data_IF_453779777397
#
_entry.id   IF_453779777397
#
_cell.length_a   1.000
_cell.length_b   1.000
_cell.length_c   1.000
_cell.angle_alpha   90.00
_cell.angle_beta   90.00
_cell.angle_gamma   90.00
#
_symmetry.space_group_name_H-M   'P 1'
#
loop_
_entity.id
_entity.type
_entity.pdbx_description
1 polymer ?
#
# COMPACT_ATOMS: atom_id res chain seq x y z
N UNK A 1 18.45 -8.21 29.29
CA UNK A 1 17.45 -7.33 28.91
C UNK A 1 16.80 -7.36 27.63
N UNK A 2 15.21 -8.29 28.03
CA UNK A 2 14.22 -8.51 26.56
C UNK A 2 14.14 -7.11 26.68
N UNK A 3 13.87 -6.63 25.25
CA UNK A 3 13.19 -5.49 25.04
C UNK A 3 11.91 -5.10 24.98
N UNK A 4 11.14 -4.27 25.58
CA UNK A 4 9.49 -4.50 25.62
C UNK A 4 9.16 -5.03 24.40
N UNK A 5 9.53 -4.86 23.37
CA UNK A 5 9.64 -5.81 22.15
C UNK A 5 9.03 -7.13 22.07
N UNK A 6 9.60 -8.44 22.76
CA UNK A 6 9.57 -9.52 23.16
C UNK A 6 8.53 -9.68 23.94
N UNK A 7 8.41 -8.92 25.09
CA UNK A 7 7.05 -8.60 26.01
C UNK A 7 5.85 -8.47 25.49
N UNK A 8 5.40 -7.84 24.26
CA UNK A 8 4.57 -7.13 23.49
C UNK A 8 4.29 -8.64 22.34
N UNK A 9 5.44 -9.21 21.89
CA UNK A 9 4.85 -10.32 20.64
C UNK A 9 4.59 -11.74 21.66
N UNK A 10 4.80 -11.56 22.63
CA UNK A 10 4.43 -12.94 23.68
C UNK A 10 3.08 -13.06 24.11
N UNK A 11 2.56 -12.04 24.12
CA UNK A 11 0.96 -11.52 24.87
C UNK A 11 0.68 -11.77 23.62
N UNK A 12 0.47 -10.97 22.20
CA UNK A 12 -0.27 -11.14 21.18
C UNK A 12 0.28 -11.68 19.99
N UNK A 13 0.04 -13.32 19.94
CA UNK A 13 0.43 -14.06 19.00
C UNK A 13 -0.96 -13.36 17.26
N UNK A 14 -2.00 -12.76 17.94
CA UNK A 14 -3.18 -12.97 16.78
C UNK A 14 -2.65 -11.16 16.74
N UNK A 15 -2.05 -10.35 17.05
CA UNK A 15 -1.74 -9.21 16.46
C UNK A 15 -0.55 -9.14 15.37
N UNK A 16 0.45 -10.20 16.01
CA UNK A 16 1.66 -10.18 15.04
C UNK A 16 1.27 -10.99 14.02
N UNK A 17 0.50 -11.66 13.89
CA UNK A 17 -0.46 -12.83 12.40
C UNK A 17 -1.03 -11.48 11.72
N UNK A 18 -1.79 -10.26 12.08
CA UNK A 18 -2.65 -9.08 11.90
C UNK A 18 -1.47 -8.18 10.97
N UNK A 19 -0.63 -7.77 11.83
CA UNK A 19 0.60 -7.11 10.59
C UNK A 19 0.93 -7.80 9.58
N UNK A 20 1.37 -8.93 9.84
CA UNK A 20 1.86 -10.16 9.21
C UNK A 20 1.02 -9.89 7.73
N UNK A 21 0.06 -10.04 7.79
CA UNK A 21 -1.35 -10.75 7.15
C UNK A 21 -1.10 -9.17 6.36
N UNK A 22 -1.13 -8.16 6.77
CA UNK A 22 -1.51 -7.04 6.21
C UNK A 22 -0.21 -6.39 5.20
N UNK A 23 1.29 -6.24 6.26
CA UNK A 23 2.20 -6.11 5.32
C UNK A 23 2.64 -7.41 3.86
N UNK A 24 2.66 -8.11 4.36
CA UNK A 24 2.80 -9.28 3.42
C UNK A 24 1.67 -9.85 1.77
N UNK A 25 0.21 -10.57 2.96
CA UNK A 25 -0.64 -10.69 1.96
C UNK A 25 -0.99 -9.03 1.26
N UNK A 26 -1.41 -7.84 2.66
CA UNK A 26 -1.84 -6.93 1.55
C UNK A 26 -1.08 -6.07 0.11
N UNK A 27 0.45 -6.59 1.05
CA UNK A 27 1.33 -5.89 -0.19
C UNK A 27 1.57 -6.77 -1.79
N UNK A 28 1.48 -8.20 -1.18
CA UNK A 28 0.74 -8.74 -2.60
C UNK A 28 -0.25 -8.93 -3.49
N UNK A 29 -1.29 -8.37 -2.87
CA UNK A 29 -2.80 -8.30 -3.36
C UNK A 29 -2.65 -6.97 -3.88
N UNK A 30 -1.92 -6.06 -3.48
CA UNK A 30 -1.93 -4.66 -4.32
C UNK A 30 -0.66 -5.10 -5.36
N UNK A 31 -0.05 -5.77 -5.55
CA UNK A 31 0.83 -5.98 -6.22
C UNK A 31 0.11 -6.65 -7.37
N UNK A 32 -1.11 -7.91 -7.60
CA UNK A 32 -1.25 -8.51 -7.99
C UNK A 32 -2.26 -7.38 -8.86
N UNK A 33 -3.06 -6.84 -8.11
CA UNK A 33 -3.64 -5.26 -8.97
C UNK A 33 -3.03 -4.40 -9.73
N UNK A 34 -1.77 -4.45 -9.28
CA UNK A 34 -0.84 -3.29 -9.82
C UNK A 34 -0.72 -3.78 -11.42
N UNK A 35 -0.11 -5.36 -11.57
CA UNK A 35 -0.21 -5.98 -12.82
C UNK A 35 -1.45 -6.61 -13.32
N UNK A 36 -2.19 -6.32 -13.15
CA UNK A 36 -3.39 -7.49 -13.52
C UNK A 36 -3.88 -6.83 -14.53
N UNK A 37 -3.98 -7.83 -15.93
CA UNK A 37 -3.89 -7.33 -17.39
C UNK A 37 -5.50 -6.60 -17.00
N UNK A 38 -6.22 -7.29 -16.70
CA UNK A 38 -8.11 -7.32 -16.46
C UNK A 38 -7.88 -5.56 -16.03
N UNK A 39 -7.28 -4.54 -15.86
CA UNK A 39 -7.02 -3.36 -15.13
C UNK A 39 -6.27 -2.51 -16.27
N UNK A 40 -5.69 -3.11 -16.93
CA UNK A 40 -4.35 -2.39 -18.04
C UNK A 40 -3.49 -2.29 -17.01
N UNK A 41 -3.05 -3.02 -16.23
CA UNK A 41 -2.38 -3.33 -15.24
C UNK A 41 -0.69 -3.03 -15.76
N UNK A 42 0.17 -2.45 -15.22
CA UNK A 42 1.97 -2.14 -15.28
C UNK A 42 2.50 -3.65 -15.42
N UNK A 43 3.76 -3.57 -16.39
CA UNK A 43 4.35 -4.12 -17.37
C UNK A 43 5.21 -4.77 -15.52
N UNK A 44 5.24 -6.44 -15.89
CA UNK A 44 5.78 -7.44 -14.55
C UNK A 44 7.42 -6.92 -15.06
N UNK A 45 7.67 -6.83 -15.85
CA UNK A 45 9.38 -7.36 -16.28
C UNK A 45 9.92 -5.83 -16.00
N UNK A 46 10.75 -5.89 -15.79
CA UNK A 46 11.48 -4.92 -14.93
C UNK A 46 12.28 -3.32 -15.74
N UNK A 47 12.77 -3.92 -16.70
CA UNK A 47 12.61 -3.18 -17.90
C UNK A 47 11.64 -2.80 -18.82
N UNK A 48 10.80 -3.39 -18.70
CA UNK A 48 9.28 -2.63 -19.34
C UNK A 48 8.74 -1.68 -18.39
N UNK A 49 8.96 -1.76 -16.71
CA UNK A 49 8.30 -1.36 -15.83
C UNK A 49 9.09 0.31 -15.92
N UNK A 50 10.20 -0.34 -16.25
CA UNK A 50 11.09 1.00 -15.99
C UNK A 50 10.75 1.71 -17.10
N UNK A 51 10.64 1.29 -18.33
CA UNK A 51 10.47 2.68 -19.79
C UNK A 51 8.48 2.89 -19.50
N UNK A 52 7.78 1.93 -18.85
CA UNK A 52 6.77 2.92 -19.05
C UNK A 52 6.45 4.03 -17.68
N UNK A 53 7.28 3.97 -16.47
CA UNK A 53 7.54 4.97 -16.05
C UNK A 53 8.08 5.81 -16.81
N UNK A 54 9.54 5.81 -17.46
CA UNK A 54 10.23 6.76 -18.10
C UNK A 54 8.83 7.48 -19.34
N UNK A 55 8.45 7.05 -19.98
CA UNK A 55 7.16 7.35 -20.70
C UNK A 55 6.31 8.37 -20.16
N UNK A 56 5.76 7.86 -18.91
CA UNK A 56 4.93 8.78 -17.63
C UNK A 56 5.48 9.36 -16.73
N UNK A 57 7.25 9.92 -16.91
CA UNK A 57 7.69 10.60 -16.23
C UNK A 57 6.90 12.13 -15.96
N UNK A 58 6.50 12.78 -17.04
CA UNK A 58 5.31 13.84 -16.46
C UNK A 58 4.56 13.68 -15.67
N UNK A 59 3.85 12.88 -15.72
CA UNK A 59 2.47 12.24 -14.66
C UNK A 59 3.68 12.28 -12.94
N UNK A 60 4.46 11.71 -12.91
CA UNK A 60 5.61 11.58 -11.70
C UNK A 60 6.42 12.58 -11.37
N UNK A 61 6.65 13.95 -12.14
CA UNK A 61 7.50 14.62 -11.80
C UNK A 61 6.19 15.85 -11.36
N UNK A 62 4.91 15.74 -11.89
CA UNK A 62 3.64 16.47 -11.14
C UNK A 62 3.55 15.68 -9.96
N UNK A 63 2.99 14.37 -9.81
CA UNK A 63 2.97 13.97 -8.68
C UNK A 63 4.09 14.40 -7.19
N UNK A 64 5.27 14.42 -7.64
CA UNK A 64 6.60 14.60 -7.35
C UNK A 64 6.62 15.85 -6.62
N UNK A 65 6.19 16.55 -7.67
CA UNK A 65 6.45 18.63 -7.25
C UNK A 65 4.95 18.86 -6.33
N UNK A 66 3.71 17.91 -6.32
CA UNK A 66 2.85 18.26 -5.06
C UNK A 66 2.80 17.38 -3.95
N UNK A 67 4.40 16.78 -3.73
CA UNK A 67 4.82 16.18 -2.28
C UNK A 67 3.68 14.61 -2.03
N UNK A 68 3.22 14.60 -2.96
CA UNK A 68 2.34 13.15 -3.39
C UNK A 68 2.95 11.97 -3.11
N UNK A 69 4.38 11.69 -4.46
CA UNK A 69 5.45 11.15 -4.90
C UNK A 69 6.53 11.73 -3.72
N UNK A 70 7.16 10.82 -2.60
CA UNK A 70 8.53 11.53 -1.90
C UNK A 70 9.68 11.50 -2.99
N UNK A 71 10.84 11.97 -2.70
CA UNK A 71 12.33 11.62 -3.56
C UNK A 71 12.55 10.26 -3.64
N UNK A 72 12.82 9.42 -2.49
CA UNK A 72 12.80 8.31 -2.36
C UNK A 72 12.02 7.24 -2.94
N UNK A 73 10.83 7.60 -3.41
CA UNK A 73 9.91 6.50 -3.73
C UNK A 73 9.73 7.05 -5.16
N UNK A 74 10.42 8.30 -5.40
CA UNK A 74 10.52 8.63 -7.11
C UNK A 74 11.93 7.34 -7.31
N UNK A 75 12.92 7.77 -6.66
CA UNK A 75 14.02 6.93 -6.77
C UNK A 75 14.06 5.45 -7.19
N UNK A 76 13.00 5.16 -6.70
CA UNK A 76 12.77 3.60 -6.59
C UNK A 76 11.76 3.27 -8.57
N UNK A 77 11.01 4.85 -8.35
CA UNK A 77 10.50 4.08 -10.06
C UNK A 77 11.39 4.54 -11.51
N UNK A 78 12.52 5.26 -10.97
CA UNK A 78 13.48 5.59 -11.95
C UNK A 78 14.70 5.61 -11.13
N UNK A 79 15.33 4.98 -10.95
CA UNK A 79 16.65 4.85 -10.12
C UNK A 79 17.24 5.73 -11.05
N UNK A 80 18.28 6.63 -10.38
CA UNK A 80 19.56 7.12 -11.07
C UNK A 80 20.66 6.02 -11.56
N UNK A 81 21.30 5.99 -12.49
CA UNK A 81 22.26 5.44 -13.49
C UNK A 81 22.00 3.72 -13.49
N UNK A 82 20.16 3.09 -13.19
CA UNK A 82 19.69 2.30 -13.60
C UNK A 82 18.76 2.49 -14.58
N UNK A 83 18.46 1.35 -15.67
CA UNK A 83 17.91 1.27 -16.55
C UNK A 83 16.43 0.16 -16.19
N UNK A 84 16.20 0.08 -14.80
CA UNK A 84 15.44 -1.30 -14.56
C UNK A 84 15.00 -0.64 -12.94
N UNK A 85 13.86 -1.24 -12.62
CA UNK A 85 13.32 -1.08 -11.37
C UNK A 85 12.24 -2.79 -11.44
N UNK A 86 12.30 -2.76 -9.97
CA UNK A 86 11.37 -4.04 -8.93
C UNK A 86 10.39 -3.67 -8.40
N UNK A 87 9.29 -4.17 -9.09
CA UNK A 87 7.59 -3.54 -7.98
C UNK A 87 8.11 -4.06 -6.83
N UNK A 88 9.01 -5.20 -6.70
CA UNK A 88 8.84 -5.93 -5.11
C UNK A 88 9.78 -4.87 -4.20
N UNK A 89 9.95 -3.91 -4.44
CA UNK A 89 10.90 -2.81 -4.11
C UNK A 89 9.66 -2.21 -3.38
N UNK A 90 8.31 -2.08 -3.92
CA UNK A 90 7.32 -0.67 -3.24
C UNK A 90 6.82 -0.91 -2.15
N UNK A 91 6.74 -0.34 -1.51
CA UNK A 91 6.12 -0.21 -0.44
C UNK A 91 4.61 0.17 -0.26
N UNK A 92 3.46 -0.49 0.75
CA UNK A 92 2.06 -0.29 0.21
C UNK A 92 1.87 1.21 0.32
N UNK A 93 2.46 1.91 0.30
CA UNK A 93 1.82 3.41 0.43
C UNK A 93 2.50 3.81 -1.38
N UNK A 94 3.28 3.16 -1.94
CA UNK A 94 4.45 3.54 -3.58
C UNK A 94 3.08 3.05 -4.12
N UNK A 95 2.70 1.20 -3.67
CA UNK A 95 1.38 0.51 -4.49
C UNK A 95 0.49 1.08 -4.74
N UNK A 96 -0.51 1.70 -3.64
CA UNK A 96 -1.88 1.82 -3.76
C UNK A 96 -1.75 3.42 -4.54
N UNK A 97 -0.28 4.25 -4.42
CA UNK A 97 -0.36 5.56 -4.88
C UNK A 97 -0.34 5.47 -7.05
N UNK A 98 0.08 4.74 -7.06
CA UNK A 98 0.71 3.68 -8.30
C UNK A 98 -0.62 3.21 -9.31
N UNK A 99 -1.36 2.32 -8.46
CA UNK A 99 -2.74 2.10 -8.37
C UNK A 99 -3.65 3.11 -8.73
N UNK A 100 -3.80 3.93 -8.03
CA UNK A 100 -4.28 5.68 -7.93
C UNK A 100 -4.39 6.14 -9.31
N UNK A 101 -2.74 6.07 -9.93
CA UNK A 101 -2.56 6.93 -11.20
C UNK A 101 -2.55 6.42 -12.42
N UNK A 102 -2.31 4.69 -12.50
CA UNK A 102 -1.82 4.48 -13.70
C UNK A 102 -2.72 2.99 -13.66
N UNK A 103 -3.24 2.36 -12.72
CA UNK A 103 -4.08 1.45 -13.06
C UNK A 103 -5.83 1.92 -13.22
N UNK A 104 -6.19 1.09 -14.54
CA UNK A 104 -7.62 1.84 -14.86
C UNK A 104 -8.48 1.00 -14.28
N UNK A 105 -8.77 1.43 -13.08
CA UNK A 105 -9.65 0.86 -12.25
C UNK A 105 -10.84 2.53 -11.56
N UNK A 106 -12.16 2.14 -11.85
CA UNK A 106 -12.97 3.22 -10.71
C UNK A 106 -12.53 3.24 -10.11
N UNK A 107 -12.81 4.85 -9.98
CA UNK A 107 -12.20 5.75 -8.85
C UNK A 107 -13.62 4.91 -7.72
N UNK A 108 -13.15 5.13 -6.34
CA UNK A 108 -14.11 4.64 -5.36
C UNK A 108 -15.61 5.47 -5.19
N UNK A 109 -16.16 5.19 -4.18
CA UNK A 109 -17.14 5.88 -3.84
C UNK A 109 -16.70 7.21 -2.52
N UNK A 110 -17.29 8.15 -3.50
CA UNK A 110 -16.34 9.14 -2.43
C UNK A 110 -14.75 9.33 -3.38
N UNK A 111 -14.11 8.84 -4.08
CA UNK A 111 -13.59 9.27 -4.33
C UNK A 111 -11.88 9.25 -3.58
N UNK A 112 -10.52 9.40 -4.35
CA UNK A 112 -9.75 8.20 -4.00
C UNK A 112 -8.86 9.27 -2.46
N UNK A 113 -9.59 10.51 -2.36
CA UNK A 113 -9.40 11.31 -0.88
C UNK A 113 -9.54 10.74 0.60
N UNK A 114 -10.62 9.70 0.68
CA UNK A 114 -11.40 9.37 1.43
C UNK A 114 -10.30 8.59 2.93
N UNK A 115 -10.50 8.81 3.77
CA UNK A 115 -9.66 7.38 4.54
C UNK A 115 -10.55 6.64 5.20
N UNK A 116 -11.70 6.37 4.83
CA UNK A 116 -12.79 4.92 4.77
C UNK A 116 -13.11 4.51 3.83
N UNK A 117 -13.55 3.50 3.23
CA UNK A 117 -14.33 3.53 2.21
C UNK A 117 -15.66 3.51 2.62
N UNK A 118 -16.56 3.57 1.79
CA UNK A 118 -17.95 3.53 2.28
C UNK A 118 -18.96 1.93 2.15
N UNK A 119 -19.50 2.08 3.71
CA UNK A 119 -20.54 0.81 3.79
C UNK A 119 -20.87 0.47 2.23
N UNK A 120 -20.71 -1.11 2.58
CA UNK A 120 -20.95 -1.54 1.54
C UNK A 120 -20.37 -1.30 0.28
N UNK A 121 -19.43 -0.06 0.01
CA UNK A 121 -18.23 -0.56 -0.94
C UNK A 121 -17.09 -1.59 -1.10
N UNK A 122 -17.52 -2.54 -2.05
CA UNK A 122 -17.22 -3.76 -2.27
C UNK A 122 -15.89 -3.78 -3.44
N UNK A 123 -16.03 -2.51 -3.91
CA UNK A 123 -14.72 -1.93 -5.11
C UNK A 123 -13.24 -2.35 -4.89
N UNK A 124 -12.71 -2.59 -6.09
CA UNK A 124 -10.85 -2.87 -5.80
C UNK A 124 -10.42 -1.26 -5.46
N UNK A 125 -10.83 -0.31 -5.35
CA UNK A 125 -10.55 0.78 -5.05
C UNK A 125 -10.50 0.84 -3.92
N UNK A 126 -12.06 0.81 -3.05
CA UNK A 126 -12.00 0.67 -1.68
C UNK A 126 -11.83 -0.04 -0.74
N UNK A 127 -11.00 -1.23 -2.11
CA UNK A 127 -9.88 -2.22 -1.25
C UNK A 127 -8.56 -1.69 -0.84
N UNK A 128 -7.65 -0.88 -1.76
CA UNK A 128 -6.67 -0.20 -2.38
C UNK A 128 -7.02 0.63 -0.57
N UNK A 129 -7.74 1.48 -1.04
CA UNK A 129 -7.65 2.28 0.56
C UNK A 129 -7.61 2.09 1.85
N UNK A 130 -8.63 0.53 1.60
CA UNK A 130 -8.38 -0.06 3.30
C UNK A 130 -7.05 -0.75 3.66
N UNK A 131 -6.59 -1.30 2.74
CA UNK A 131 -5.09 -2.08 2.56
C UNK A 131 -4.17 -0.84 3.25
N UNK A 132 -4.31 0.45 2.78
CA UNK A 132 -3.12 1.57 2.86
C UNK A 132 -3.81 2.14 4.11
N UNK A 133 -4.70 2.54 4.46
CA UNK A 133 -5.42 3.03 5.82
C UNK A 133 -4.92 1.80 6.77
N UNK A 134 -5.14 0.61 7.06
CA UNK A 134 -4.69 -0.18 8.14
C UNK A 134 -3.57 -0.04 8.48
N UNK A 135 -2.90 -0.19 7.34
CA UNK A 135 -1.24 -0.29 7.50
C UNK A 135 -1.01 1.31 8.31
N UNK A 136 -1.38 2.11 7.52
CA UNK A 136 -0.94 3.25 8.47
C UNK A 136 -1.29 3.87 9.37
N UNK A 137 -2.63 2.80 10.13
CA UNK A 137 -3.42 3.33 11.87
C UNK A 137 -2.04 2.21 12.38
N UNK A 138 -1.30 0.92 11.69
CA UNK A 138 -0.61 0.02 12.13
C UNK A 138 0.63 0.58 12.66
N UNK A 139 1.26 1.20 11.77
CA UNK A 139 2.58 1.49 11.69
C UNK A 139 2.75 3.03 12.20
N UNK A 140 1.67 3.60 12.54
CA UNK A 140 1.83 5.13 12.73
C UNK A 140 0.76 4.72 14.18
N UNK A 141 0.14 4.19 15.07
CA UNK A 141 -0.41 4.29 15.90
C UNK A 141 0.34 3.96 16.89
N UNK A 142 -0.41 4.46 18.40
CA UNK A 142 0.31 4.35 19.86
C UNK A 142 0.51 2.67 19.95
N UNK A 143 1.38 1.92 20.55
CA UNK A 143 1.63 0.61 20.64
C UNK A 143 0.60 0.44 21.75
N UNK A 144 -0.24 1.72 22.82
CA UNK A 144 -1.17 1.21 23.55
C UNK A 144 -2.11 0.89 23.12
N UNK A 145 -2.45 1.40 21.68
CA UNK A 145 -3.79 1.08 21.08
C UNK A 145 -3.92 0.18 20.74
N UNK A 146 -2.86 -0.69 20.47
CA UNK A 146 -2.74 -2.12 20.39
C UNK A 146 -2.82 -3.15 20.85
N UNK A 147 -3.09 -2.59 22.19
CA UNK A 147 -3.19 -3.60 23.48
C UNK A 147 -4.83 -3.46 23.90
N UNK A 148 -5.61 -2.64 23.29
CA UNK A 148 -6.85 -2.56 23.33
C UNK A 148 -7.95 -3.72 22.64
N UNK A 149 -8.51 -4.59 23.05
CA UNK A 149 -8.95 -5.42 22.86
C UNK A 149 -10.09 -5.16 21.59
N UNK A 150 -10.86 -3.97 21.98
CA UNK A 150 -12.16 -3.24 21.01
C UNK A 150 -11.51 -2.70 19.87
N UNK A 151 -9.99 -2.36 20.05
CA UNK A 151 -8.86 -1.69 19.08
C UNK A 151 -9.02 -2.76 17.79
N UNK A 152 -8.36 -3.74 18.19
CA UNK A 152 -7.92 -5.23 17.96
C UNK A 152 -9.43 -5.77 17.11
N UNK A 153 -10.51 -5.91 17.80
CA UNK A 153 -11.79 -6.07 16.95
C UNK A 153 -12.33 -5.52 15.81
N UNK A 154 -12.21 -4.06 16.34
CA UNK A 154 -12.38 -3.04 15.21
C UNK A 154 -11.68 -3.46 13.55
N UNK A 155 -10.37 -3.69 14.02
CA UNK A 155 -9.46 -3.82 12.91
C UNK A 155 -9.42 -5.24 12.27
N UNK A 156 -9.59 -5.98 12.83
CA UNK A 156 -10.09 -7.66 12.92
C UNK A 156 -11.21 -7.68 12.19
N UNK A 157 -12.43 -6.69 12.48
CA UNK A 157 -13.82 -6.96 11.62
C UNK A 157 -13.71 -6.48 10.16
N UNK A 158 -13.31 -5.68 9.81
CA UNK A 158 -12.91 -4.77 8.41
C UNK A 158 -11.68 -5.53 7.37
N UNK A 159 -10.77 -6.94 8.23
CA UNK A 159 -10.30 -7.62 7.25
C UNK A 159 -10.87 -8.90 6.94
N UNK A 160 -11.93 -9.49 8.04
CA UNK A 160 -13.17 -10.66 7.60
C UNK A 160 -13.84 -10.49 6.52
#
# INVERSE_FOLDING_TARGET
MGSQFSKIVGKNKEWTKCIFALTFHGKMALLQILHDPAYQGLPVDEKKLYQFFLANKTTLDKLLKKNILKKDQYDLLLPPGKQETSSKLFDITLLALLIRNFVNIPKPQGGWGIKEPKAGDTSIAAFVILIRELRNQIVHGAPDDFLKPQHFQNIWAKIR
#
